data_IF_264600261197
#
_entry.id   IF_264600261197
#
_cell.length_a   1.000
_cell.length_b   1.000
_cell.length_c   1.000
_cell.angle_alpha   90.00
_cell.angle_beta   90.00
_cell.angle_gamma   90.00
#
_symmetry.space_group_name_H-M   'P 1'
#
loop_
_entity.id
_entity.type
_entity.pdbx_description
1 polymer ?
#
# COMPACT_ATOMS: atom_id res chain seq x y z
N UNK A 1 11.39 -5.48 -0.98
CA UNK A 1 11.27 -6.31 -2.19
C UNK A 1 9.54 -6.20 -2.08
N UNK A 2 8.97 -6.19 -1.11
CA UNK A 2 7.43 -6.22 -1.27
C UNK A 2 6.81 -4.83 -1.86
N UNK A 3 7.49 -3.47 -1.07
CA UNK A 3 7.33 -2.62 -1.92
C UNK A 3 7.22 -2.49 -3.96
N UNK A 4 8.51 -3.30 -4.16
CA UNK A 4 8.21 -2.97 -5.79
C UNK A 4 6.98 -3.83 -6.19
N UNK A 5 6.81 -4.88 -6.17
CA UNK A 5 5.40 -5.52 -6.00
C UNK A 5 3.97 -5.03 -6.52
N UNK A 6 4.07 -3.84 -5.26
CA UNK A 6 3.10 -3.14 -4.90
C UNK A 6 3.17 -1.89 -6.10
N UNK A 7 4.06 -1.45 -6.25
CA UNK A 7 4.10 -0.34 -7.26
C UNK A 7 3.73 -0.43 -8.61
N UNK A 8 4.60 -2.05 -8.64
CA UNK A 8 4.22 -2.62 -10.55
C UNK A 8 2.79 -2.74 -10.57
N UNK A 9 2.26 -3.57 -8.93
CA UNK A 9 0.49 -3.62 -8.90
C UNK A 9 -0.36 -2.41 -9.65
N UNK A 10 0.25 -1.58 -8.77
CA UNK A 10 -0.30 0.09 -9.04
C UNK A 10 -0.60 0.82 -10.32
N UNK A 11 0.73 0.70 -11.32
CA UNK A 11 0.62 0.47 -12.33
C UNK A 11 -0.19 -0.22 -13.70
N UNK A 12 -0.21 -1.57 -13.30
CA UNK A 12 -0.83 -2.45 -14.21
C UNK A 12 -3.17 -2.10 -13.92
N UNK A 13 -2.78 -1.35 -12.72
CA UNK A 13 -4.42 -0.87 -12.35
C UNK A 13 -4.60 0.22 -13.54
N UNK A 14 -3.66 0.95 -13.47
CA UNK A 14 -3.78 2.28 -14.24
C UNK A 14 -4.08 1.56 -15.83
N UNK A 15 -3.72 0.31 -16.30
CA UNK A 15 -3.87 -0.19 -18.13
C UNK A 15 -5.36 -0.25 -18.12
N UNK A 16 -6.19 -0.54 -16.62
CA UNK A 16 -7.55 -0.41 -17.10
C UNK A 16 -8.43 0.49 -17.88
N UNK A 17 -8.01 1.83 -17.38
CA UNK A 17 -8.94 2.64 -17.79
C UNK A 17 -8.59 3.00 -19.72
N UNK A 18 -7.04 2.76 -19.70
CA UNK A 18 -6.65 2.60 -21.38
C UNK A 18 -7.50 1.76 -22.44
N UNK A 19 -7.68 0.19 -21.66
CA UNK A 19 -8.66 -0.74 -22.19
C UNK A 19 -9.80 0.05 -22.73
N UNK A 20 -10.78 0.08 -21.36
CA UNK A 20 -12.06 0.46 -20.98
C UNK A 20 -11.94 1.43 -22.25
N UNK A 21 -11.40 2.84 -22.19
CA UNK A 21 -11.43 3.87 -23.54
C UNK A 21 -11.40 2.85 -24.64
N UNK A 22 -10.74 1.90 -25.00
CA UNK A 22 -10.97 1.21 -26.08
C UNK A 22 -11.80 0.10 -26.66
N UNK A 23 -12.61 0.07 -25.20
CA UNK A 23 -14.22 -0.75 -25.57
C UNK A 23 -14.94 0.28 -25.56
N UNK A 24 -14.97 1.12 -25.50
CA UNK A 24 -15.72 2.51 -25.93
C UNK A 24 -15.75 3.11 -27.14
N UNK A 25 -14.53 3.56 -27.40
CA UNK A 25 -14.58 4.29 -28.43
C UNK A 25 -14.59 3.47 -29.96
N UNK A 26 -15.57 2.23 -30.13
CA UNK A 26 -15.76 1.66 -31.05
C UNK A 26 -14.97 -0.11 -31.46
N UNK A 27 -15.15 -0.63 -30.79
CA UNK A 27 -14.39 -2.11 -30.84
C UNK A 27 -15.92 -2.76 -31.51
N UNK A 28 -15.54 -2.98 -32.76
CA UNK A 28 -16.49 -4.26 -33.39
C UNK A 28 -17.26 -5.14 -32.56
N UNK A 29 -17.96 -5.69 -32.64
CA UNK A 29 -18.68 -6.73 -31.35
C UNK A 29 -17.60 -8.46 -31.71
N UNK A 30 -16.44 -8.65 -32.70
CA UNK A 30 -15.78 -9.68 -32.84
C UNK A 30 -15.11 -9.23 -31.60
N UNK A 31 -14.29 -8.05 -31.85
CA UNK A 31 -13.28 -7.88 -30.61
C UNK A 31 -13.57 -7.41 -28.94
N UNK A 32 -14.65 -6.83 -28.91
CA UNK A 32 -15.09 -7.05 -27.29
C UNK A 32 -14.53 -8.43 -26.57
N UNK A 33 -15.07 -9.76 -27.24
CA UNK A 33 -14.64 -10.41 -26.23
C UNK A 33 -13.22 -10.08 -25.78
N UNK A 34 -12.57 -10.51 -27.15
CA UNK A 34 -10.61 -10.04 -26.71
C UNK A 34 -10.58 -9.15 -25.02
N UNK A 35 -11.01 -7.82 -25.32
CA UNK A 35 -10.62 -7.05 -24.77
C UNK A 35 -10.84 -7.33 -23.15
N UNK A 36 -12.25 -7.89 -23.54
CA UNK A 36 -13.00 -8.04 -22.32
C UNK A 36 -11.75 -9.42 -21.38
N UNK A 37 -11.71 -10.12 -22.34
CA UNK A 37 -10.54 -11.47 -21.92
C UNK A 37 -9.46 -11.03 -21.11
N UNK A 38 -8.73 -10.15 -22.02
CA UNK A 38 -7.66 -9.14 -21.67
C UNK A 38 -7.53 -7.99 -20.14
N UNK A 39 -8.80 -7.28 -20.15
CA UNK A 39 -9.04 -6.65 -19.11
C UNK A 39 -8.96 -7.69 -17.93
N UNK A 40 -9.76 -9.26 -17.74
CA UNK A 40 -9.69 -10.18 -16.52
C UNK A 40 -8.29 -10.56 -16.16
N UNK A 41 -7.47 -10.51 -17.78
CA UNK A 41 -6.23 -11.38 -17.22
C UNK A 41 -5.41 -10.18 -16.53
N UNK A 42 -5.34 -8.92 -17.11
CA UNK A 42 -4.60 -7.83 -16.28
C UNK A 42 -5.30 -8.07 -14.55
N UNK A 43 -6.47 -7.88 -14.73
CA UNK A 43 -6.79 -7.82 -13.18
C UNK A 43 -6.52 -8.72 -12.13
N UNK A 44 -6.55 -10.16 -12.33
CA UNK A 44 -6.21 -11.07 -12.01
C UNK A 44 -4.39 -11.08 -11.27
N UNK A 45 -3.94 -10.36 -12.58
CA UNK A 45 -2.12 -10.23 -12.59
C UNK A 45 -2.27 -9.53 -11.23
N UNK A 46 -3.00 -8.10 -11.57
CA UNK A 46 -2.97 -7.48 -10.42
C UNK A 46 -3.34 -7.83 -9.11
N UNK A 47 -3.98 -8.34 -8.66
CA UNK A 47 -4.79 -8.66 -7.38
C UNK A 47 -3.56 -9.73 -7.00
N UNK A 48 -3.01 -10.06 -7.59
CA UNK A 48 -2.13 -11.58 -7.31
C UNK A 48 -0.64 -10.50 -7.07
N UNK A 49 -0.42 -9.52 -8.14
CA UNK A 49 1.27 -8.51 -7.56
C UNK A 49 0.87 -7.76 -6.67
N UNK A 50 -0.28 -7.56 -6.11
CA UNK A 50 -1.07 -6.43 -5.12
C UNK A 50 -0.72 -7.35 -3.66
N UNK A 51 -1.40 -8.53 -3.30
CA UNK A 51 -1.59 -9.77 -2.61
C UNK A 51 0.00 -10.21 -2.49
N UNK A 52 0.80 -11.03 -2.82
CA UNK A 52 1.96 -11.07 -2.73
C UNK A 52 2.86 -9.65 -2.46
N UNK A 53 2.78 -8.46 -2.91
CA UNK A 53 3.64 -7.32 -2.61
C UNK A 53 3.13 -6.69 -1.13
N UNK A 54 1.71 -6.21 -0.76
CA UNK A 54 1.03 -6.46 0.66
C UNK A 54 1.46 -7.68 1.63
N UNK A 55 1.88 -9.09 1.17
CA UNK A 55 2.30 -9.57 1.96
C UNK A 55 3.69 -9.55 2.79
N UNK A 56 4.27 -9.56 1.62
CA UNK A 56 5.94 -9.50 1.88
C UNK A 56 6.24 -8.33 2.85
N UNK A 57 5.12 -6.95 2.84
CA UNK A 57 6.06 -5.66 2.91
C UNK A 57 5.29 -5.57 4.13
N UNK A 58 4.08 -6.59 4.46
CA UNK A 58 3.82 -6.56 6.16
C UNK A 58 4.73 -7.19 6.83
N UNK A 59 5.13 -8.37 6.39
CA UNK A 59 5.94 -9.19 6.80
C UNK A 59 7.56 -8.79 6.96
N UNK A 60 7.98 -7.79 6.33
CA UNK A 60 8.85 -7.04 6.44
C UNK A 60 8.91 -6.18 7.51
N UNK A 61 7.68 -5.20 7.80
CA UNK A 61 7.86 -4.34 8.59
C UNK A 61 7.17 -4.97 9.73
N UNK A 62 6.23 -5.83 10.25
CA UNK A 62 5.91 -6.39 11.79
C UNK A 62 7.69 -6.84 12.16
N UNK A 63 8.80 -7.19 11.58
CA UNK A 63 10.13 -7.83 11.79
C UNK A 63 11.07 -6.48 12.10
N UNK A 64 10.43 -4.99 11.56
CA UNK A 64 11.02 -3.67 12.47
C UNK A 64 10.28 -3.26 13.66
N UNK A 65 8.75 -3.95 13.71
CA UNK A 65 8.11 -3.48 14.74
C UNK A 65 8.51 -4.53 15.81
N UNK A 66 8.69 -5.75 15.55
CA UNK A 66 9.51 -6.32 16.90
C UNK A 66 10.82 -5.85 17.50
N UNK A 67 11.71 -5.62 16.37
CA UNK A 67 12.79 -5.37 16.73
C UNK A 67 12.47 -3.45 17.94
N UNK A 68 11.49 -2.75 17.37
CA UNK A 68 11.43 -1.22 17.90
C UNK A 68 10.61 -2.16 19.25
N UNK A 69 10.26 -2.93 19.71
CA UNK A 69 9.17 -3.28 20.59
C UNK A 69 10.95 -4.08 21.60
N UNK A 70 11.62 -4.80 21.06
CA UNK A 70 12.66 -5.17 21.96
C UNK A 70 13.26 -4.08 21.98
N UNK A 71 13.99 -3.06 21.76
CA UNK A 71 14.77 -1.88 22.00
C UNK A 71 14.23 -1.27 23.00
N UNK A 72 12.96 -1.34 23.31
CA UNK A 72 11.99 -0.38 24.04
C UNK A 72 11.73 -1.05 25.50
N UNK A 73 11.76 -2.56 25.42
CA UNK A 73 11.78 -3.46 26.45
C UNK A 73 13.04 -3.26 27.48
N UNK A 74 14.03 -3.65 26.25
CA UNK A 74 15.61 -3.58 26.71
C UNK A 74 15.72 -2.45 27.26
N UNK A 75 16.03 -0.91 26.92
CA UNK A 75 15.84 0.03 28.09
C UNK A 75 15.37 0.60 28.84
N UNK A 76 14.09 0.08 29.17
CA UNK A 76 13.14 0.15 30.44
C UNK A 76 13.71 -0.95 31.23
N UNK A 77 14.71 -2.19 30.80
CA UNK A 77 15.00 -3.10 32.20
C UNK A 77 16.14 -2.03 32.29
N UNK A 78 16.84 -1.80 31.75
CA UNK A 78 18.24 -0.49 32.47
C UNK A 78 17.86 0.31 32.49
N UNK A 79 15.89 1.32 33.28
CA UNK A 79 16.40 2.02 33.28
C UNK A 79 16.23 2.57 35.02
N UNK A 80 16.40 3.61 35.13
CA UNK A 80 16.80 3.73 36.84
C UNK A 80 15.27 3.91 37.79
N UNK A 81 15.49 3.28 39.05
CA UNK A 81 15.19 3.17 39.77
C UNK A 81 13.43 4.31 40.51
N UNK A 82 14.26 5.82 40.05
CA UNK A 82 13.37 6.59 39.85
C UNK A 82 12.46 6.92 39.05
N UNK A 83 12.47 6.11 37.78
CA UNK A 83 11.70 6.37 36.66
C UNK A 83 10.21 5.33 37.16
N UNK A 84 10.86 4.34 37.78
CA UNK A 84 9.56 3.21 38.07
C UNK A 84 8.82 3.78 39.47
N UNK A 85 9.48 4.81 39.85
CA UNK A 85 8.77 5.56 41.81
C UNK A 85 7.49 6.54 40.61
N UNK A 86 7.57 6.45 39.54
CA UNK A 86 6.69 7.32 38.98
C UNK A 86 6.07 6.95 38.19
N UNK A 87 6.05 6.00 37.84
CA UNK A 87 4.88 4.99 36.55
C UNK A 87 4.88 3.57 36.98
N UNK A 88 3.49 3.01 36.84
CA UNK A 88 3.10 2.04 37.09
C UNK A 88 3.36 1.22 35.66
N UNK A 89 3.52 0.04 36.22
CA UNK A 89 4.32 -1.02 35.49
C UNK A 89 2.77 -1.88 34.66
N UNK A 90 1.52 -1.25 34.94
CA UNK A 90 0.34 -1.36 33.84
C UNK A 90 0.53 -0.64 32.70
N UNK A 91 0.79 0.98 33.40
CA UNK A 91 0.41 1.90 32.46
C UNK A 91 1.44 1.47 31.68
N UNK A 92 2.95 1.22 31.88
CA UNK A 92 4.11 1.11 31.27
C UNK A 92 4.08 -0.20 29.98
N UNK A 93 3.84 -0.87 30.69
CA UNK A 93 2.83 -1.97 29.38
C UNK A 93 2.37 -1.76 28.42
N UNK A 94 0.84 -1.10 28.79
CA UNK A 94 -0.05 -0.74 27.91
C UNK A 94 0.34 0.26 26.22
N UNK A 95 1.27 1.43 27.78
CA UNK A 95 1.97 2.25 26.54
C UNK A 95 2.92 1.55 25.42
N UNK A 96 3.74 0.58 25.49
CA UNK A 96 4.40 0.15 25.02
C UNK A 96 3.68 -0.67 24.00
N UNK A 97 2.63 -1.36 24.28
CA UNK A 97 2.16 -2.12 23.57
C UNK A 97 0.93 -0.82 22.04
N UNK A 98 0.37 0.60 22.89
CA UNK A 98 -0.10 0.65 22.35
C UNK A 98 0.63 1.90 21.43
N UNK A 99 1.31 2.25 21.52
CA UNK A 99 2.80 3.05 20.99
C UNK A 99 2.78 2.47 19.76
N UNK A 100 3.66 0.78 19.61
CA UNK A 100 4.24 0.40 18.90
C UNK A 100 3.02 -0.13 18.06
N UNK A 101 1.73 -0.28 17.99
CA UNK A 101 0.60 -0.43 17.52
C UNK A 101 0.38 0.55 16.74
N UNK A 102 -0.03 1.84 16.86
CA UNK A 102 0.24 2.87 16.63
C UNK A 102 1.11 2.90 15.33
N UNK A 103 2.71 3.23 15.80
CA UNK A 103 3.62 2.89 15.11
C UNK A 103 3.53 1.46 14.00
N UNK A 104 3.10 0.48 14.28
CA UNK A 104 2.99 -0.83 13.78
C UNK A 104 2.04 -0.38 12.22
N UNK A 105 0.63 0.29 12.77
CA UNK A 105 -0.31 1.21 11.57
C UNK A 105 0.29 1.63 10.45
N UNK A 106 0.86 2.54 11.02
CA UNK A 106 1.59 4.04 10.11
C UNK A 106 2.38 3.35 9.61
N UNK A 107 3.59 2.45 9.95
CA UNK A 107 4.61 1.67 8.72
C UNK A 107 4.54 0.70 8.06
N UNK A 108 3.37 -0.10 8.46
CA UNK A 108 2.66 -1.32 7.94
C UNK A 108 1.48 -1.25 6.72
N UNK A 109 1.08 0.03 7.23
CA UNK A 109 -0.07 0.01 6.43
C UNK A 109 -0.51 1.76 6.07
N UNK A 110 -0.21 2.13 6.64
CA UNK A 110 -0.95 4.01 5.86
C UNK A 110 0.19 4.10 5.14
N UNK A 111 1.59 4.47 5.32
CA UNK A 111 2.47 4.60 4.61
C UNK A 111 2.92 3.64 3.42
N UNK A 112 2.82 2.26 2.91
CA UNK A 112 2.50 2.00 1.63
C UNK A 112 1.38 3.08 0.81
N UNK A 113 0.70 2.77 1.44
CA UNK A 113 -0.80 3.60 0.72
C UNK A 113 -0.45 4.84 0.18
N UNK A 114 -0.12 5.40 1.20
CA UNK A 114 0.28 7.07 0.75
C UNK A 114 0.79 6.86 -0.59
N UNK A 115 2.18 6.08 -0.58
CA UNK A 115 2.57 5.85 -1.98
C UNK A 115 2.11 5.67 -3.20
N UNK A 116 1.62 4.67 -2.62
CA UNK A 116 0.43 4.10 -3.78
C UNK A 116 -0.35 5.20 -4.36
N UNK A 117 -1.24 5.78 -3.16
CA UNK A 117 -2.17 6.64 -3.72
C UNK A 117 -1.28 7.84 -4.35
N UNK A 118 -0.14 8.51 -4.04
CA UNK A 118 0.54 9.40 -4.94
C UNK A 118 0.83 8.42 -6.61
N UNK A 119 0.99 7.35 -6.60
CA UNK A 119 1.66 6.55 -7.88
C UNK A 119 0.14 6.59 -8.34
N UNK A 120 -1.21 6.40 -8.15
CA UNK A 120 -2.25 6.56 -8.60
C UNK A 120 -2.72 8.13 -8.70
N UNK A 121 -2.42 8.67 -8.31
CA UNK A 121 -2.85 10.19 -8.76
C UNK A 121 -2.02 10.54 -9.60
N UNK A 122 -0.34 10.61 -9.74
CA UNK A 122 -0.07 11.16 -10.86
C UNK A 122 -0.50 10.27 -12.15
N UNK A 123 -0.23 9.15 -11.75
CA UNK A 123 -0.45 7.96 -13.09
C UNK A 123 -2.09 8.13 -13.95
N UNK A 124 -3.25 8.56 -12.85
CA UNK A 124 -4.19 8.49 -13.72
C UNK A 124 -4.49 10.00 -14.31
N UNK A 125 -3.45 11.26 -13.53
CA UNK A 125 -3.36 12.42 -14.32
C UNK A 125 -2.92 12.13 -15.77
N UNK A 126 -1.57 11.84 -16.01
CA UNK A 126 -0.92 11.31 -17.00
C UNK A 126 -1.98 10.23 -17.81
N UNK A 127 -2.70 9.32 -17.87
CA UNK A 127 -3.93 8.42 -18.18
C UNK A 127 -5.00 9.60 -18.40
N UNK A 128 -5.54 10.31 -18.13
CA UNK A 128 -6.53 11.69 -18.15
C UNK A 128 -6.21 12.22 -19.60
N UNK A 129 -4.71 13.01 -19.16
CA UNK A 129 -4.19 13.95 -20.60
C UNK A 129 -4.18 12.97 -21.51
N UNK A 130 -3.65 12.02 -21.59
CA UNK A 130 -3.24 11.25 -22.75
C UNK A 130 -4.98 10.72 -23.50
N UNK A 131 -5.66 10.62 -22.64
CA UNK A 131 -7.37 10.14 -23.12
C UNK A 131 -7.91 11.59 -24.09
N UNK A 132 -8.19 12.45 -23.41
CA UNK A 132 -8.22 13.73 -23.64
C UNK A 132 -8.16 15.19 -23.23
N UNK A 133 -7.51 15.72 -23.62
CA UNK A 133 -6.58 16.91 -22.95
C UNK A 133 -8.23 17.57 -22.61
N UNK A 134 -8.98 18.17 -23.97
CA UNK A 134 -9.75 18.79 -23.81
C UNK A 134 -10.63 18.52 -22.73
N UNK A 135 -11.33 16.71 -22.46
CA UNK A 135 -12.07 16.77 -21.06
C UNK A 135 -11.13 17.08 -19.80
N UNK A 136 -9.90 17.00 -19.56
CA UNK A 136 -9.20 17.38 -18.70
C UNK A 136 -8.71 18.65 -17.94
N UNK A 137 -8.70 19.56 -18.77
CA UNK A 137 -8.21 20.47 -18.34
C UNK A 137 -9.79 21.43 -17.66
N UNK A 138 -11.37 21.35 -17.84
CA UNK A 138 -12.14 21.46 -17.54
C UNK A 138 -12.32 20.95 -15.83
#
# INVERSE_FOLDING_TARGET
>A
MGSFFLVLSSLLALLLPLILKGLIDGSSIENIGSKVFQSFLIFIGQALFSSIGYYLFSQSGEKKIAKIRKKVIEGLIYAEKSFFDKSQSGELTSAIVNDTSVIREFLITTFPNIILSLVMVLGSIVVLFSLDWNLSLL
#
